data_IF_126190802525
#
_entry.id   IF_126190802525
#
_cell.length_a   1.000
_cell.length_b   1.000
_cell.length_c   1.000
_cell.angle_alpha   90.00
_cell.angle_beta   90.00
_cell.angle_gamma   90.00
#
_symmetry.space_group_name_H-M   'P 1'
#
loop_
_entity.id
_entity.type
_entity.pdbx_description
1 polymer ?
#
# COMPACT_ATOMS: atom_id res chain seq x y z
N UNK A 1 -17.01 17.94 15.14
CA UNK A 1 -16.43 17.98 13.49
C UNK A 1 -14.91 16.95 13.84
N UNK A 2 -15.48 15.72 13.02
CA UNK A 2 -14.58 14.64 12.58
C UNK A 2 -13.79 15.42 11.54
N UNK A 3 -12.30 15.60 11.54
CA UNK A 3 -11.54 15.47 10.87
C UNK A 3 -11.43 14.04 10.02
N UNK A 4 -11.89 14.06 8.91
CA UNK A 4 -11.72 12.71 8.66
C UNK A 4 -10.70 12.81 7.20
N UNK A 5 -10.01 12.23 7.78
CA UNK A 5 -8.49 12.24 7.33
C UNK A 5 -8.57 10.87 5.71
N UNK A 6 -9.72 11.36 5.11
CA UNK A 6 -9.97 10.45 4.06
C UNK A 6 -9.35 10.57 2.92
N UNK A 7 -8.12 10.23 2.15
CA UNK A 7 -7.07 10.77 1.37
C UNK A 7 -7.91 10.70 -0.04
N UNK A 8 -7.52 12.55 -0.91
CA UNK A 8 -8.15 12.41 -2.17
C UNK A 8 -8.12 11.77 -3.17
N UNK A 9 -8.37 11.71 -4.07
CA UNK A 9 -8.20 10.82 -5.46
C UNK A 9 -6.41 10.92 -6.04
N UNK A 10 -6.02 12.17 -6.35
CA UNK A 10 -4.92 12.56 -6.03
C UNK A 10 -3.75 11.99 -5.70
N UNK A 11 -4.21 12.48 -4.27
CA UNK A 11 -3.34 11.96 -3.01
C UNK A 11 -3.47 10.55 -3.10
N UNK A 12 -4.43 9.31 -3.23
CA UNK A 12 -4.04 7.97 -3.38
C UNK A 12 -3.59 7.69 -4.46
N UNK A 13 -3.43 8.43 -5.55
CA UNK A 13 -2.72 8.03 -7.12
C UNK A 13 -1.51 7.96 -6.59
N UNK A 14 -1.14 9.65 -5.89
CA UNK A 14 0.16 9.76 -5.53
C UNK A 14 1.25 8.68 -4.81
N UNK A 15 0.54 8.13 -3.52
CA UNK A 15 0.77 6.97 -2.68
C UNK A 15 0.99 5.97 -3.15
N UNK A 16 0.30 5.53 -4.31
CA UNK A 16 0.45 4.02 -5.04
C UNK A 16 1.23 4.31 -5.90
N UNK A 17 1.54 5.19 -6.95
CA UNK A 17 2.52 5.70 -8.06
C UNK A 17 3.69 5.60 -6.85
N UNK A 18 3.68 6.47 -5.99
CA UNK A 18 5.54 6.62 -4.68
C UNK A 18 5.93 5.49 -4.17
N UNK A 19 4.71 4.41 -3.83
CA UNK A 19 4.97 2.85 -3.33
C UNK A 19 5.47 2.20 -4.33
N UNK A 20 4.89 2.40 -5.47
CA UNK A 20 5.24 1.34 -6.46
C UNK A 20 6.57 1.65 -7.29
N UNK A 21 6.75 3.02 -7.56
CA UNK A 21 7.88 2.91 -8.20
C UNK A 21 9.50 2.97 -7.24
N UNK A 22 9.11 3.16 -5.67
CA UNK A 22 10.17 2.35 -4.69
C UNK A 22 10.31 1.08 -4.61
N UNK A 23 9.25 -0.10 -4.99
CA UNK A 23 9.41 -1.05 -5.57
C UNK A 23 10.40 -1.65 -6.51
N UNK A 24 10.92 -0.53 -7.71
CA UNK A 24 11.59 -0.97 -8.23
C UNK A 24 13.24 -0.55 -7.54
N UNK A 25 12.96 0.81 -7.01
CA UNK A 25 14.15 1.30 -6.99
C UNK A 25 14.62 1.56 -5.59
N UNK A 26 14.34 1.00 -4.66
CA UNK A 26 14.87 0.55 -3.78
C UNK A 26 13.77 -0.72 -2.63
N UNK A 27 13.85 -1.34 -3.36
CA UNK A 27 12.81 -2.73 -3.49
C UNK A 27 13.53 -3.62 -1.63
N UNK A 28 14.79 -3.47 -1.42
CA UNK A 28 15.39 -4.43 -0.24
C UNK A 28 14.29 -4.11 1.13
N UNK A 29 13.66 -2.82 1.24
CA UNK A 29 12.91 -3.14 2.50
C UNK A 29 11.68 -3.87 2.39
N UNK A 30 11.61 -3.70 1.20
CA UNK A 30 9.81 -4.50 0.85
C UNK A 30 10.28 -5.97 0.53
N UNK A 31 11.23 -6.46 0.06
CA UNK A 31 11.61 -8.15 -0.15
C UNK A 31 11.83 -8.63 1.43
N UNK A 32 12.05 -7.89 2.30
CA UNK A 32 12.39 -8.40 3.55
C UNK A 32 11.42 -8.55 4.44
N UNK A 33 10.32 -8.04 4.01
CA UNK A 33 9.01 -8.30 4.46
C UNK A 33 7.80 -9.14 3.66
N UNK A 34 7.87 -9.58 2.88
CA UNK A 34 7.31 -10.43 1.90
C UNK A 34 7.53 -11.55 3.20
N UNK A 35 5.60 -12.33 3.55
CA UNK A 35 5.53 -13.41 4.30
C UNK A 35 6.22 -14.88 3.70
N UNK A 36 6.75 -15.79 4.07
CA UNK A 36 6.93 -17.09 3.24
C UNK A 36 5.82 -17.78 2.86
N UNK A 37 4.81 -17.55 2.90
CA UNK A 37 3.88 -17.97 2.66
C UNK A 37 3.51 -17.46 1.70
N UNK A 38 3.80 -16.16 0.95
CA UNK A 38 3.11 -15.80 -0.40
C UNK A 38 4.14 -16.44 -1.53
N UNK A 39 3.16 -16.81 -2.64
CA UNK A 39 4.40 -17.80 -3.32
C UNK A 39 5.27 -17.27 -3.97
N UNK A 40 6.22 -17.56 -4.68
CA UNK A 40 7.67 -17.17 -5.37
C UNK A 40 8.22 -16.91 -4.39
N UNK A 41 9.35 -16.11 -5.31
CA UNK A 41 10.48 -15.02 -4.41
C UNK A 41 9.99 -13.93 -4.12
N UNK A 42 10.34 -12.97 -2.97
CA UNK A 42 10.12 -11.92 -1.92
C UNK A 42 10.57 -10.87 -3.30
N UNK A 43 11.75 -10.94 -4.11
CA UNK A 43 11.83 -9.75 -5.51
C UNK A 43 10.63 -9.83 -6.17
N UNK A 44 9.91 -11.15 -6.66
CA UNK A 44 8.92 -11.78 -7.41
C UNK A 44 7.62 -10.63 -6.83
N UNK A 45 7.58 -11.29 -5.77
CA UNK A 45 5.96 -10.82 -5.18
C UNK A 45 6.18 -9.29 -4.88
N UNK A 46 7.66 -8.54 -4.80
CA UNK A 46 7.66 -7.00 -4.77
C UNK A 46 7.75 -5.82 -5.99
N UNK A 47 7.72 -6.98 -7.04
CA UNK A 47 7.47 -6.29 -8.49
C UNK A 47 6.18 -6.26 -8.96
N UNK A 48 5.56 -7.43 -9.00
CA UNK A 48 4.26 -7.66 -8.87
C UNK A 48 3.39 -6.51 -8.74
N UNK A 49 3.32 -6.52 -7.11
CA UNK A 49 2.72 -5.66 -6.59
C UNK A 49 3.57 -4.19 -6.25
N UNK A 50 4.23 -3.95 -6.85
CA UNK A 50 5.24 -2.19 -7.76
C UNK A 50 4.02 -2.29 -9.10
N UNK A 51 4.38 -3.05 -9.71
CA UNK A 51 3.81 -2.83 -11.25
C UNK A 51 2.03 -2.97 -10.84
N UNK A 52 1.35 -3.56 -10.28
CA UNK A 52 -0.24 -3.49 -9.72
C UNK A 52 -0.22 -1.79 -8.77
N UNK A 53 0.77 -1.50 -8.32
CA UNK A 53 0.93 0.39 -7.42
C UNK A 53 0.72 0.92 -8.72
N UNK A 54 1.44 1.32 -9.85
CA UNK A 54 1.73 1.82 -10.82
C UNK A 54 0.71 1.98 -11.79
N UNK A 55 -0.05 0.71 -11.96
CA UNK A 55 -1.26 0.88 -12.79
C UNK A 55 -2.50 1.35 -11.63
N UNK A 56 -2.59 0.80 -10.52
CA UNK A 56 -3.63 1.40 -10.15
C UNK A 56 -3.39 3.04 -9.74
N UNK A 57 -2.43 3.43 -9.46
CA UNK A 57 -2.30 4.78 -9.29
C UNK A 57 -2.68 5.19 -10.61
N UNK A 58 -1.94 4.82 -11.76
CA UNK A 58 -2.41 5.82 -13.03
C UNK A 58 -3.75 5.47 -13.50
N UNK A 59 -4.90 4.55 -13.28
CA UNK A 59 -5.81 3.86 -13.27
C UNK A 59 -6.65 5.00 -12.46
N UNK A 60 -6.34 5.10 -10.98
CA UNK A 60 -7.22 6.27 -11.12
C UNK A 60 -7.52 7.60 -11.59
N UNK A 61 -6.75 8.00 -12.32
CA UNK A 61 -6.50 9.17 -13.07
C UNK A 61 -7.26 9.36 -14.28
N UNK A 62 -7.53 7.93 -14.94
CA UNK A 62 -8.34 7.89 -16.09
C UNK A 62 -9.47 7.77 -15.69
N UNK A 63 -10.87 8.67 -16.19
CA UNK A 63 -12.66 8.68 -15.81
C UNK A 63 -12.71 7.38 -16.13
N UNK A 64 -12.49 6.11 -17.58
CA UNK A 64 -12.83 4.73 -17.27
C UNK A 64 -12.47 3.97 -16.76
N UNK A 65 -10.99 3.95 -16.19
CA UNK A 65 -10.51 2.82 -14.97
C UNK A 65 -11.04 3.12 -14.51
N UNK A 66 -11.47 4.27 -13.31
CA UNK A 66 -11.20 5.07 -12.30
C UNK A 66 -11.82 4.24 -11.23
N UNK A 67 -12.89 3.69 -11.34
CA UNK A 67 -13.77 2.56 -10.81
C UNK A 67 -13.36 1.11 -10.34
N UNK A 68 -13.06 0.60 -11.68
CA UNK A 68 -12.17 -0.40 -11.35
C UNK A 68 -10.78 -0.01 -10.55
N UNK A 69 -10.03 0.49 -10.63
CA UNK A 69 -8.98 1.00 -9.97
C UNK A 69 -8.99 1.20 -8.43
N UNK A 70 -9.97 1.58 -8.04
CA UNK A 70 -10.51 2.03 -7.21
C UNK A 70 -10.96 0.85 -5.82
N UNK A 71 -11.33 0.48 -6.29
CA UNK A 71 -11.65 -1.33 -6.09
C UNK A 71 -10.14 -1.98 -5.74
N UNK A 72 -9.50 -2.00 -6.88
CA UNK A 72 -8.23 -3.06 -6.55
C UNK A 72 -7.55 -2.43 -5.78
N UNK A 73 -7.30 -0.78 -5.53
CA UNK A 73 -6.70 -0.21 -4.61
C UNK A 73 -7.16 -0.69 -2.80
N UNK A 74 -8.73 -0.62 -3.17
CA UNK A 74 -8.87 -1.55 -1.79
C UNK A 74 -8.65 -2.65 -1.46
N UNK A 75 -8.68 -3.53 -2.55
CA UNK A 75 -8.57 -5.11 -2.64
C UNK A 75 -6.69 -5.23 -2.03
N UNK A 76 -5.84 -4.37 -2.79
CA UNK A 76 -4.53 -4.42 -2.59
C UNK A 76 -3.94 -3.58 -1.37
N UNK A 77 -4.62 -2.68 -0.65
CA UNK A 77 -4.53 -2.26 0.55
C UNK A 77 -4.81 -3.29 1.89
N UNK A 78 -5.71 -3.96 1.41
CA UNK A 78 -6.68 -5.48 2.43
C UNK A 78 -5.42 -6.44 2.81
N UNK A 79 -4.48 -6.84 1.14
CA UNK A 79 -3.83 -7.87 1.24
C UNK A 79 -2.49 -7.32 1.27
N UNK A 80 -1.93 -6.12 1.88
CA UNK A 80 -0.61 -5.93 1.85
C UNK A 80 -0.63 -6.06 3.51
N UNK A 81 -2.15 -5.46 4.16
CA UNK A 81 -2.30 -5.99 5.31
C UNK A 81 -1.53 -6.69 6.27
N UNK A 82 -1.34 -8.03 5.94
CA UNK A 82 -0.77 -8.62 6.89
C UNK A 82 0.61 -8.59 6.62
N UNK A 83 1.24 -8.49 5.00
CA UNK A 83 2.64 -7.62 5.49
C UNK A 83 3.28 -6.65 6.00
N UNK A 84 2.73 -6.03 6.52
CA UNK A 84 2.58 -4.22 7.21
C UNK A 84 2.30 -4.95 8.51
N UNK A 85 1.38 -5.84 9.41
CA UNK A 85 1.95 -7.01 10.34
C UNK A 85 3.11 -7.02 10.85
N UNK A 86 3.55 -8.18 9.77
CA UNK A 86 4.93 -8.92 10.01
C UNK A 86 6.39 -8.19 9.80
N UNK A 87 6.09 -7.04 9.25
CA UNK A 87 7.08 -5.79 9.17
C UNK A 87 7.06 -5.16 10.97
N UNK A 88 5.83 -4.84 11.40
CA UNK A 88 6.13 -4.51 12.49
C UNK A 88 6.72 -5.25 13.38
N UNK A 89 6.17 -6.46 13.45
CA UNK A 89 6.89 -7.70 14.31
C UNK A 89 8.00 -8.31 14.30
N UNK A 90 8.59 -8.07 13.02
CA UNK A 90 10.07 -8.67 12.85
C UNK A 90 11.16 -7.34 12.98
N UNK A 91 10.57 -6.27 12.61
CA UNK A 91 11.07 -4.76 13.07
C UNK A 91 11.37 -4.59 14.72
N UNK A 92 10.45 -4.71 15.11
CA UNK A 92 9.96 -4.51 16.59
C UNK A 92 11.39 -5.71 17.65
N UNK A 93 11.13 -7.64 16.85
CA UNK A 93 12.05 -8.00 17.27
C UNK A 93 13.59 -7.78 16.96
N UNK A 94 14.10 -7.46 15.91
CA UNK A 94 15.00 -6.78 15.63
C UNK A 94 15.15 -5.27 16.19
N UNK A 95 14.71 -4.84 17.02
CA UNK A 95 14.86 -3.93 17.82
C UNK A 95 15.84 -2.59 17.04
N UNK A 96 15.14 -2.51 15.63
CA UNK A 96 15.00 -1.47 14.58
C UNK A 96 15.03 -0.32 15.38
N UNK A 97 15.83 0.78 14.89
CA UNK A 97 15.66 2.47 15.32
C UNK A 97 14.07 3.07 15.83
N UNK A 98 13.72 3.70 16.45
CA UNK A 98 12.62 4.11 17.07
C UNK A 98 11.70 4.89 16.16
N UNK A 99 12.31 5.32 14.99
CA UNK A 99 11.83 6.06 13.66
C UNK A 99 10.85 4.57 12.66
N UNK A 100 11.88 3.55 12.43
CA UNK A 100 11.29 2.68 11.35
C UNK A 100 10.30 2.38 12.15
N UNK A 101 10.26 2.00 13.49
CA UNK A 101 9.12 1.07 14.42
C UNK A 101 7.71 2.21 14.65
N UNK A 102 7.95 3.79 14.49
CA UNK A 102 7.00 4.75 14.45
C UNK A 102 6.77 4.53 12.89
N UNK A 103 7.27 4.56 11.79
CA UNK A 103 6.66 4.18 10.72
C UNK A 103 6.33 2.71 10.48
N UNK A 104 6.61 1.75 10.93
CA UNK A 104 5.73 0.59 10.37
C UNK A 104 4.59 0.32 11.54
N UNK A 105 4.26 1.02 12.61
CA UNK A 105 3.43 0.65 13.35
C UNK A 105 2.43 2.01 13.31
N UNK A 106 2.45 2.92 12.27
CA UNK A 106 1.65 4.49 11.56
C UNK A 106 1.46 3.58 10.36
N UNK A 107 1.69 2.55 9.81
CA UNK A 107 1.06 2.11 8.79
C UNK A 107 0.07 1.12 9.12
N UNK A 108 0.16 0.42 9.84
CA UNK A 108 -1.57 -0.28 10.18
C UNK A 108 -2.43 0.39 10.54
N UNK A 109 -3.19 1.28 11.48
CA UNK A 109 -3.93 2.32 11.25
C UNK A 109 -3.91 3.06 10.24
N UNK A 110 -2.97 3.59 9.08
CA UNK A 110 -2.94 4.32 7.58
C UNK A 110 -4.22 3.51 7.01
N UNK A 111 -4.40 2.40 7.27
CA UNK A 111 -4.95 1.43 5.99
C UNK A 111 -6.07 1.60 5.97
N UNK A 112 -6.61 1.82 7.50
CA UNK A 112 -8.14 1.91 7.34
C UNK A 112 -8.43 3.61 6.54
N UNK A 113 -8.11 4.49 6.42
CA UNK A 113 -8.72 5.78 5.16
C UNK A 113 -8.03 5.65 4.06
N UNK A 114 -7.26 4.72 4.32
CA UNK A 114 -6.40 4.61 2.61
C UNK A 114 -7.60 3.24 2.00
N UNK A 115 -8.45 2.52 2.84
CA UNK A 115 -9.26 1.77 1.70
C UNK A 115 -10.99 2.25 1.92
N UNK A 116 -10.46 2.92 3.27
CA UNK A 116 -12.46 3.92 2.79
C UNK A 116 -12.49 4.93 1.76
N UNK A 117 -10.76 5.79 1.59
CA UNK A 117 -11.05 6.74 0.15
C UNK A 117 -11.00 6.18 -1.12
N UNK A 118 -10.66 5.21 -1.27
CA UNK A 118 -10.54 3.90 -2.23
C UNK A 118 -12.05 3.37 -2.63
N UNK A 119 -12.70 2.99 -1.34
CA UNK A 119 -14.18 2.35 -1.74
C UNK A 119 -14.95 3.76 -1.99
N UNK A 120 -14.48 4.60 -1.41
CA UNK A 120 -15.62 6.22 -1.55
C UNK A 120 -15.62 6.93 -3.34
N UNK A 121 -14.01 6.58 -3.66
CA UNK A 121 -13.68 6.89 -4.93
C UNK A 121 -14.26 6.45 -6.11
N UNK A 122 -14.49 4.52 -5.59
CA UNK A 122 -15.32 3.99 -6.59
C UNK A 122 -16.81 4.18 -6.39
N UNK A 123 -17.11 4.67 -5.38
CA UNK A 123 -19.01 5.11 -5.64
C UNK A 123 -19.07 6.29 -6.39
N UNK A 124 -18.12 7.18 -6.40
CA UNK A 124 -18.22 8.53 -6.67
C UNK A 124 -17.82 8.29 -8.09
N UNK A 125 -17.69 7.07 -8.74
CA UNK A 125 -17.14 6.69 -10.00
C UNK A 125 -18.00 6.27 -10.99
#
# INVERSE_FOLDING_TARGET
MAITLIPSRKVLSGILIGAGALHFLKPEPFDSIVPSWVPGTPRQATLVSGLAELLIGAGLMNPKSRKAAAYSAAALFAAVFPANVEMARQWQAEKREPLYLAIAYGRLPLQIPLIQSALRIAKES
#
